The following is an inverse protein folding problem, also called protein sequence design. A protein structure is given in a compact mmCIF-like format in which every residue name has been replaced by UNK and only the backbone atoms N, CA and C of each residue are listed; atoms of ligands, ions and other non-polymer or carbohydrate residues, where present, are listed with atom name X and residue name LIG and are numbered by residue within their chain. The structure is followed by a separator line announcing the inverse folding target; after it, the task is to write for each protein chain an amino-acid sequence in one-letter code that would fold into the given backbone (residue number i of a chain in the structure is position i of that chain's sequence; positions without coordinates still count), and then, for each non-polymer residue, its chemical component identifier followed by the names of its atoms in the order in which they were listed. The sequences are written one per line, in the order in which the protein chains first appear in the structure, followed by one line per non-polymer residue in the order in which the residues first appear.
data_IF_210991384899
#
_entry.id   IF_210991384899
#
_cell.length_a   1.000
_cell.length_b   1.000
_cell.length_c   1.000
_cell.angle_alpha   90.00
_cell.angle_beta   90.00
_cell.angle_gamma   90.00
#
_symmetry.space_group_name_H-M   'P 1'
#
loop_
_entity.id
_entity.type
_entity.pdbx_description
1 polymer ?
#
# COMPACT_ATOMS: atom_id res chain seq x y z
N UNK A 1 4.48 1.18 -4.34
CA UNK A 1 5.57 2.60 -4.47
C UNK A 1 4.69 3.87 -5.37
N UNK A 2 4.63 4.92 -4.92
CA UNK A 2 4.59 6.11 -4.95
C UNK A 2 5.50 7.31 -5.13
N UNK A 3 5.53 7.91 -6.29
CA UNK A 3 6.68 8.85 -6.82
C UNK A 3 5.53 10.40 -6.30
N UNK A 4 6.58 11.15 -5.60
CA UNK A 4 6.59 12.56 -5.60
C UNK A 4 5.46 12.99 -6.63
N UNK A 5 6.54 12.78 -7.60
CA UNK A 5 5.62 13.36 -9.51
C UNK A 5 4.32 13.08 -9.04
N UNK A 6 3.84 11.60 -9.15
CA UNK A 6 2.78 11.50 -9.43
C UNK A 6 1.74 12.06 -8.25
N UNK A 7 1.77 12.07 -7.08
CA UNK A 7 1.26 13.27 -5.92
C UNK A 7 1.31 14.40 -6.60
N UNK A 8 2.39 14.96 -6.72
CA UNK A 8 1.65 16.33 -7.22
C UNK A 8 1.05 16.25 -8.56
N UNK A 9 1.02 15.62 -9.84
CA UNK A 9 0.08 15.49 -10.70
C UNK A 9 -1.25 15.31 -10.14
N UNK A 10 -1.49 14.69 -9.23
CA UNK A 10 -2.74 13.84 -8.94
C UNK A 10 -3.55 15.30 -8.01
N UNK A 11 -2.43 16.10 -7.38
CA UNK A 11 -3.13 16.76 -6.52
C UNK A 11 -3.95 15.85 -5.34
N UNK A 12 -3.49 14.86 -4.99
CA UNK A 12 -4.02 13.95 -3.57
C UNK A 12 -3.20 14.03 -2.66
N UNK A 13 -3.35 13.50 -1.34
CA UNK A 13 -2.99 13.35 -0.32
C UNK A 13 -1.98 11.72 -0.33
N UNK A 14 -1.08 11.55 0.21
CA UNK A 14 -0.23 10.19 -0.05
C UNK A 14 -1.65 8.91 0.39
N UNK A 15 -1.64 9.42 1.53
CA UNK A 15 -2.92 8.36 2.06
C UNK A 15 -4.25 7.83 0.95
N UNK A 16 -4.67 8.68 0.70
CA UNK A 16 -5.57 8.87 -0.50
C UNK A 16 -5.41 7.46 -1.43
N UNK A 17 -4.36 8.59 -2.43
CA UNK A 17 -3.63 7.57 -3.44
C UNK A 17 -3.38 6.27 -2.58
N UNK A 18 -3.00 5.86 -1.75
CA UNK A 18 -2.42 4.84 -1.38
C UNK A 18 -3.88 3.92 -1.64
N UNK A 19 -4.90 4.58 -0.77
CA UNK A 19 -5.83 3.67 -0.74
C UNK A 19 -6.80 3.43 -2.00
N UNK A 20 -6.63 4.15 -3.16
CA UNK A 20 -7.25 4.14 -4.17
C UNK A 20 -6.70 2.94 -5.18
N UNK A 21 -5.12 2.87 -4.88
CA UNK A 21 -4.60 1.89 -5.68
C UNK A 21 -4.19 0.86 -5.05
N UNK A 22 -4.64 0.09 -3.62
CA UNK A 22 -5.07 -0.71 -3.11
C UNK A 22 -6.19 -1.55 -3.44
N UNK A 23 -7.18 -0.07 -3.83
CA UNK A 23 -8.54 -0.81 -3.86
C UNK A 23 -8.79 -1.17 -5.76
N UNK A 24 -7.96 -0.75 -6.27
CA UNK A 24 -7.67 -0.58 -8.33
C UNK A 24 -6.67 -2.03 -7.94
N UNK A 25 -5.97 -2.28 -7.26
CA UNK A 25 -5.05 -3.60 -7.33
C UNK A 25 -6.08 -4.88 -6.66
N UNK A 26 -6.20 -5.93 -7.39
CA UNK A 26 -7.18 -7.22 -7.32
C UNK A 26 -6.58 -7.56 -6.22
N UNK A 27 -5.19 -8.07 -6.04
CA UNK A 27 -4.61 -8.54 -5.14
C UNK A 27 -4.93 -7.91 -3.58
N UNK A 28 -4.69 -6.63 -3.62
CA UNK A 28 -4.49 -5.94 -2.44
C UNK A 28 -6.10 -5.74 -2.12
N UNK A 29 -7.11 -5.11 -2.85
CA UNK A 29 -8.52 -5.25 -2.38
C UNK A 29 -8.86 -6.73 -2.02
N UNK A 30 -8.56 -8.25 -2.75
CA UNK A 30 -8.99 -8.95 -2.28
C UNK A 30 -8.68 -9.69 -0.45
N UNK A 31 -7.22 -8.81 -0.27
CA UNK A 31 -7.17 -8.69 1.22
C UNK A 31 -7.80 -8.05 2.35
N UNK A 32 -8.06 -6.92 1.72
CA UNK A 32 -8.89 -5.88 2.33
C UNK A 32 -10.54 -6.45 2.89
N UNK A 33 -10.71 -7.23 1.70
CA UNK A 33 -11.96 -7.93 1.77
C UNK A 33 -12.28 -9.55 2.26
N UNK A 34 -11.33 -9.92 3.01
CA UNK A 34 -11.16 -10.60 3.62
C UNK A 34 -11.57 -11.42 4.98
N UNK A 35 -12.29 -11.56 5.00
CA UNK A 35 -13.66 -11.87 6.13
C UNK A 35 -12.76 -12.55 7.48
N UNK A 36 -11.84 -13.57 6.86
CA UNK A 36 -10.83 -13.72 7.91
C UNK A 36 -9.70 -13.27 8.54
N UNK A 37 -9.21 -11.79 8.26
CA UNK A 37 -8.54 -11.08 8.58
C UNK A 37 -9.30 -10.35 9.54
N UNK A 38 -8.30 -9.90 10.76
CA UNK A 38 -9.11 -9.36 12.15
C UNK A 38 -8.50 -8.16 12.53
N UNK A 39 -7.06 -8.12 11.97
CA UNK A 39 -6.20 -6.78 12.18
C UNK A 39 -5.35 -6.35 10.99
N UNK A 40 -5.30 -5.35 10.78
CA UNK A 40 -4.24 -4.12 9.68
C UNK A 40 -3.37 -3.13 10.32
N UNK A 41 -2.04 -3.72 9.66
CA UNK A 41 -1.35 -2.80 9.78
C UNK A 41 -0.81 -2.00 8.73
N UNK A 42 -0.67 -0.78 8.88
CA UNK A 42 0.32 -0.61 7.55
C UNK A 42 1.45 0.78 7.85
N UNK A 43 2.56 0.34 6.83
CA UNK A 43 3.93 0.65 7.21
C UNK A 43 4.39 1.88 5.70
N UNK A 44 4.88 2.78 6.36
CA UNK A 44 5.49 3.59 5.00
C UNK A 44 7.25 3.90 5.21
N UNK A 45 7.34 3.58 4.02
CA UNK A 45 9.04 4.36 4.07
C UNK A 45 9.27 5.25 3.15
N UNK A 46 9.99 6.16 2.98
CA UNK A 46 10.87 7.38 2.04
C UNK A 46 11.65 6.40 1.34
N UNK A 47 12.16 6.68 0.19
CA UNK A 47 13.10 6.25 -0.81
C UNK A 47 12.99 6.40 -2.15
N UNK A 48 13.79 5.72 -3.06
CA UNK A 48 13.82 6.14 -4.59
C UNK A 48 13.26 5.06 -5.33
N UNK A 49 12.80 5.36 -6.81
CA UNK A 49 12.34 4.14 -7.67
C UNK A 49 13.54 4.13 -8.33
N UNK A 50 13.70 3.03 -9.16
CA UNK A 50 14.61 2.55 -10.35
C UNK A 50 14.56 3.93 -11.38
N UNK A 51 13.90 4.72 -11.16
CA UNK A 51 14.46 6.10 -12.18
C UNK A 51 14.87 7.28 -11.45
N UNK A 52 15.36 7.22 -10.04
CA UNK A 52 15.57 7.84 -9.19
C UNK A 52 14.93 8.65 -8.82
N UNK A 53 13.42 8.67 -9.00
CA UNK A 53 12.65 9.65 -8.55
C UNK A 53 12.32 9.20 -6.88
N UNK A 54 12.02 10.01 -5.98
CA UNK A 54 12.10 10.06 -4.45
C UNK A 54 10.41 9.63 -4.94
N UNK A 55 10.05 8.65 -3.98
CA UNK A 55 8.86 8.05 -3.82
C UNK A 55 8.75 7.68 -2.62
N UNK A 56 7.06 7.30 -2.06
CA UNK A 56 6.57 6.69 -0.81
C UNK A 56 6.62 4.78 -1.38
N UNK A 57 7.15 4.03 -0.21
CA UNK A 57 6.89 2.52 -0.13
C UNK A 57 6.01 2.74 0.39
N UNK A 58 4.53 1.49 0.34
CA UNK A 58 3.19 1.24 1.56
C UNK A 58 3.14 0.11 1.09
N UNK A 59 3.53 -0.24 2.59
CA UNK A 59 3.04 -1.59 3.05
C UNK A 59 2.02 -2.11 3.74
N UNK A 60 0.80 -3.38 3.40
CA UNK A 60 -0.42 -3.66 4.33
C UNK A 60 0.12 -5.03 4.85
N UNK A 61 0.14 -5.25 6.17
CA UNK A 61 0.30 -6.44 6.91
C UNK A 61 -0.94 -6.48 7.61
N UNK A 62 -1.75 -8.01 7.68
CA UNK A 62 -2.64 -8.23 7.90
C UNK A 62 -2.37 -9.20 8.82
N UNK A 63 -3.34 -9.76 9.65
CA UNK A 63 -3.35 -11.03 10.69
C UNK A 63 -4.56 -11.47 11.19
N UNK A 64 -4.37 -12.51 10.99
CA UNK A 64 -6.34 -13.47 11.59
C UNK A 64 -5.71 -13.70 13.37
N UNK A 65 -7.06 -14.48 13.51
CA UNK A 65 -6.86 -14.21 15.08
C UNK A 65 -6.05 -16.37 14.83
N UNK A 66 -5.43 -16.33 15.63
CA UNK A 66 -4.54 -17.54 15.41
C UNK A 66 -2.77 -17.02 15.17
N UNK A 67 -2.20 -15.89 15.25
CA UNK A 67 -0.68 -15.54 14.92
C UNK A 67 -0.73 -15.76 14.05
N UNK A 68 -1.19 -15.76 12.25
CA UNK A 68 -0.76 -15.63 11.34
C UNK A 68 -0.67 -14.13 10.49
N UNK A 69 0.67 -13.78 10.40
CA UNK A 69 0.70 -12.75 9.77
C UNK A 69 0.93 -12.44 8.39
N UNK A 70 0.67 -12.09 6.96
CA UNK A 70 0.61 -11.81 5.96
C UNK A 70 1.11 -10.60 5.44
N UNK A 71 2.06 -10.88 5.20
CA UNK A 71 2.59 -9.54 4.60
C UNK A 71 2.47 -9.17 3.07
N UNK A 72 1.99 -7.86 2.60
CA UNK A 72 1.18 -7.83 1.53
C UNK A 72 2.35 -6.65 0.46
N UNK A 73 3.25 -7.12 0.31
CA UNK A 73 4.49 -5.68 -0.62
C UNK A 73 3.32 -5.03 -1.23
N UNK A 74 3.23 -3.38 -1.36
CA UNK A 74 2.51 -2.63 -2.34
C UNK A 74 3.25 -2.42 -3.23
N UNK A 75 3.65 -3.11 -4.84
CA UNK A 75 4.79 -2.53 -5.75
C UNK A 75 3.99 -1.01 -6.54
N UNK A 76 2.81 -1.25 -5.83
CA UNK A 76 1.90 -0.19 -7.38
C UNK A 76 3.18 1.48 -7.62
N UNK A 77 3.03 1.56 -8.77
CA UNK A 77 4.09 2.36 -9.63
C UNK A 77 3.21 3.65 -9.78
#
# INVERSE_FOLDING_TARGET
RIADRRLAELGKGLAEVVVDDWAASSGHLKNILNDGLSEIGVGLARGMNAAGEDCWYCVQIFAYEGYHVTWVDNPVE
#
